data_IF_245351670359
#
_entry.id   IF_245351670359
#
_cell.length_a   1.000
_cell.length_b   1.000
_cell.length_c   1.000
_cell.angle_alpha   90.00
_cell.angle_beta   90.00
_cell.angle_gamma   90.00
#
_symmetry.space_group_name_H-M   'P 1'
#
loop_
_entity.id
_entity.type
_entity.pdbx_description
1 polymer ?
#
# COMPACT_ATOMS: atom_id res chain seq x y z
N UNK A 1 -12.41 57.33 -12.96
CA UNK A 1 -10.93 56.59 -11.90
C UNK A 1 -11.02 56.55 -11.03
N UNK A 2 -11.09 55.47 -10.23
CA UNK A 2 -11.01 54.44 -10.47
C UNK A 2 -12.09 53.43 -9.89
N UNK A 3 -12.43 51.74 -10.41
CA UNK A 3 -11.74 51.23 -11.50
C UNK A 3 -10.87 50.33 -10.94
N UNK A 4 -11.17 49.78 -9.43
CA UNK A 4 -10.68 48.29 -9.45
C UNK A 4 -11.37 46.78 -8.22
N UNK A 5 -12.04 45.78 -9.09
CA UNK A 5 -11.63 44.38 -8.28
C UNK A 5 -12.00 43.72 -7.26
N UNK A 6 -13.07 43.47 -7.15
CA UNK A 6 -13.19 42.18 -6.61
C UNK A 6 -12.04 41.11 -7.22
N UNK A 7 -11.65 40.43 -6.01
CA UNK A 7 -10.58 39.08 -5.81
C UNK A 7 -9.39 39.52 -5.38
N UNK A 8 -9.92 38.80 -4.10
CA UNK A 8 -8.91 38.03 -3.40
C UNK A 8 -9.60 38.49 -1.89
N UNK A 9 -9.90 36.62 -1.48
CA UNK A 9 -9.40 36.15 -0.92
C UNK A 9 -10.32 35.01 -0.69
N UNK A 10 -11.01 34.18 -1.58
CA UNK A 10 -11.43 32.50 -1.42
C UNK A 10 -10.87 31.64 -1.34
N UNK A 11 -9.41 31.83 -1.42
CA UNK A 11 -8.19 30.56 -1.57
C UNK A 11 -7.81 30.82 0.05
N UNK A 12 -8.63 31.26 1.17
CA UNK A 12 -8.17 31.31 2.73
C UNK A 12 -8.50 30.23 3.27
N UNK A 13 -9.78 29.43 2.54
CA UNK A 13 -10.37 28.40 3.07
C UNK A 13 -10.58 27.18 2.43
N UNK A 14 -9.48 27.11 1.35
CA UNK A 14 -9.55 25.71 0.79
C UNK A 14 -8.61 24.74 1.44
N UNK A 15 -9.11 23.96 1.97
CA UNK A 15 -8.24 23.07 2.57
C UNK A 15 -7.09 22.52 1.61
N UNK A 16 -5.77 22.48 2.12
CA UNK A 16 -4.53 22.22 1.60
C UNK A 16 -5.15 20.81 0.38
N UNK A 17 -4.79 21.19 -0.69
CA UNK A 17 -5.43 20.17 -1.22
C UNK A 17 -4.36 18.83 -1.02
N UNK A 18 -5.71 18.06 -0.31
CA UNK A 18 -5.44 16.86 0.24
C UNK A 18 -4.39 15.91 -0.93
N UNK A 19 -3.10 16.23 -0.62
CA UNK A 19 -2.06 15.30 -1.85
C UNK A 19 -2.91 13.90 -1.55
N UNK A 20 -3.38 13.63 -2.78
CA UNK A 20 -4.39 12.38 -2.64
C UNK A 20 -2.90 11.41 -2.53
N UNK A 21 -2.15 10.73 -1.92
CA UNK A 21 -1.36 10.06 -1.89
C UNK A 21 -2.01 8.93 -2.46
N UNK A 22 -1.23 8.45 -4.04
CA UNK A 22 -1.37 7.62 -4.92
C UNK A 22 -1.00 6.54 -4.37
N UNK A 23 -2.33 5.66 -4.05
CA UNK A 23 -2.14 4.37 -3.25
C UNK A 23 -1.83 3.27 -4.49
N UNK A 24 -0.98 2.86 -4.64
CA UNK A 24 -0.69 1.37 -4.93
C UNK A 24 -1.59 0.00 -4.52
N UNK A 25 -2.17 -0.51 -5.82
CA UNK A 25 -2.37 -1.53 -5.16
C UNK A 25 -1.58 -2.89 -5.74
N UNK A 26 -1.19 -3.57 -4.93
CA UNK A 26 -0.55 -4.94 -4.98
C UNK A 26 -1.23 -5.84 -4.52
N UNK A 27 -1.19 -6.93 -5.16
CA UNK A 27 -2.02 -8.64 -5.31
C UNK A 27 -1.00 -8.98 -4.85
N UNK A 28 -1.27 -10.09 -3.63
CA UNK A 28 -0.65 -11.01 -3.25
C UNK A 28 -1.38 -12.18 -2.68
N UNK A 29 -0.78 -12.89 -2.79
CA UNK A 29 -1.14 -14.98 -2.95
C UNK A 29 -0.16 -14.93 -1.54
N UNK A 30 -1.14 -15.66 -0.51
CA UNK A 30 0.58 -16.34 0.44
C UNK A 30 0.30 -17.59 0.26
N UNK A 31 1.14 -18.83 0.78
CA UNK A 31 1.73 -19.74 0.42
C UNK A 31 3.12 -20.41 0.50
N UNK A 32 3.74 -21.27 0.03
CA UNK A 32 5.14 -21.73 0.21
C UNK A 32 5.26 -22.46 -1.14
N UNK A 33 6.68 -22.78 -1.50
CA UNK A 33 7.50 -23.04 -2.66
C UNK A 33 8.23 -24.35 -1.99
N UNK A 34 7.06 -25.46 -2.86
CA UNK A 34 7.39 -26.98 -2.52
C UNK A 34 8.21 -27.12 -3.69
N UNK A 35 9.72 -28.37 -3.93
CA UNK A 35 9.96 -28.67 -4.55
C UNK A 35 9.99 -29.98 -4.62
N UNK A 36 9.59 -30.08 -5.87
CA UNK A 36 9.08 -32.13 -6.32
C UNK A 36 8.99 -32.33 -7.57
N UNK A 37 10.22 -33.04 -7.69
CA UNK A 37 10.49 -33.77 -8.88
C UNK A 37 11.79 -32.96 -9.97
N UNK A 38 12.43 -32.39 -8.93
CA UNK A 38 13.20 -31.00 -9.29
C UNK A 38 12.62 -29.73 -9.63
N UNK A 39 11.52 -30.01 -9.37
CA UNK A 39 10.46 -28.92 -10.17
C UNK A 39 9.90 -27.93 -8.76
N UNK A 40 9.96 -26.20 -8.77
CA UNK A 40 9.41 -25.63 -7.78
C UNK A 40 7.67 -25.40 -8.25
N UNK A 41 7.34 -26.18 -7.05
CA UNK A 41 5.78 -25.44 -6.99
C UNK A 41 5.21 -25.04 -6.31
N UNK A 42 4.80 -23.86 -6.46
CA UNK A 42 4.03 -22.57 -5.36
C UNK A 42 2.60 -23.01 -5.18
N UNK A 43 2.48 -23.73 -3.82
CA UNK A 43 0.81 -23.73 -3.06
C UNK A 43 0.48 -22.60 -3.00
N UNK A 44 -0.24 -22.53 -3.05
CA UNK A 44 -1.29 -21.75 -2.73
C UNK A 44 -2.04 -21.93 -1.04
N UNK A 45 -1.83 -21.09 -0.28
CA UNK A 45 -2.43 -21.03 1.33
C UNK A 45 -4.16 -21.09 1.09
N UNK A 46 -4.54 -21.81 0.89
CA UNK A 46 -6.54 -21.82 0.73
C UNK A 46 -7.20 -21.54 1.97
N UNK A 47 -6.33 -21.07 3.02
CA UNK A 47 -6.64 -19.98 4.06
C UNK A 47 -6.69 -18.80 3.94
N UNK A 48 -5.50 -18.54 4.15
CA UNK A 48 -4.58 -17.22 3.43
C UNK A 48 -5.52 -16.61 2.34
N UNK A 49 -5.71 -17.33 1.44
CA UNK A 49 -6.26 -16.99 0.16
C UNK A 49 -5.31 -15.87 -0.80
N UNK A 50 -5.83 -15.02 -1.54
CA UNK A 50 -5.49 -13.57 -2.10
C UNK A 50 -5.39 -12.39 -1.27
N UNK A 51 -4.70 -11.53 -0.91
CA UNK A 51 -5.38 -10.12 -0.60
C UNK A 51 -4.59 -8.77 -1.95
N UNK A 52 -5.50 -8.08 -1.39
CA UNK A 52 -5.84 -6.64 -1.82
C UNK A 52 -4.38 -5.90 -1.03
N UNK A 53 -3.46 -5.27 -0.95
CA UNK A 53 -2.73 -4.54 -0.08
C UNK A 53 -2.31 -3.14 -0.73
N UNK A 54 -2.66 -1.98 -0.01
CA UNK A 54 -2.31 -0.73 -0.55
C UNK A 54 -1.18 -0.10 0.03
N UNK A 55 -0.38 0.38 -0.63
CA UNK A 55 0.94 0.81 -0.73
C UNK A 55 0.40 2.26 -0.76
N UNK A 56 1.65 3.36 -0.48
CA UNK A 56 1.60 4.43 -0.34
C UNK A 56 2.62 4.61 -1.56
N UNK A 57 2.88 6.01 -2.06
CA UNK A 57 4.27 5.98 -2.82
C UNK A 57 5.47 6.10 -2.17
N UNK A 58 5.47 6.45 -0.89
CA UNK A 58 6.75 6.54 0.04
C UNK A 58 7.13 5.15 0.70
N UNK A 59 6.13 4.04 0.37
CA UNK A 59 6.35 2.51 1.31
C UNK A 59 7.44 2.09 0.98
N UNK A 60 8.36 1.54 1.62
CA UNK A 60 9.91 1.26 1.98
C UNK A 60 9.57 -0.13 1.63
N UNK A 61 10.76 -1.00 1.94
CA UNK A 61 10.85 -2.29 1.86
C UNK A 61 10.51 -2.41 3.15
N UNK A 62 10.50 -2.35 4.34
CA UNK A 62 10.87 -2.35 5.98
C UNK A 62 9.06 -2.78 6.06
N UNK A 63 7.92 -1.50 5.51
CA UNK A 63 6.94 -1.38 5.49
C UNK A 63 6.31 -2.83 4.81
N UNK A 64 6.83 -3.16 3.48
CA UNK A 64 6.32 -4.66 2.89
C UNK A 64 6.43 -5.76 3.97
N UNK A 65 7.50 -5.68 4.46
CA UNK A 65 8.13 -6.20 5.28
C UNK A 65 7.06 -6.40 7.10
N UNK A 66 7.23 -5.21 7.63
CA UNK A 66 5.76 -5.51 8.34
C UNK A 66 4.45 -5.82 7.68
N UNK A 67 4.09 -5.28 7.10
CA UNK A 67 2.68 -6.10 6.67
C UNK A 67 2.64 -7.84 6.43
N UNK A 68 4.03 -7.86 5.92
CA UNK A 68 4.05 -9.35 5.84
C UNK A 68 3.59 -10.09 6.59
N UNK A 69 4.65 -9.65 8.17
CA UNK A 69 4.66 -10.30 9.56
C UNK A 69 3.27 -10.28 10.08
N UNK A 70 2.95 -8.86 10.22
CA UNK A 70 0.81 -9.29 10.74
C UNK A 70 0.29 -9.87 10.07
N UNK A 71 0.71 -9.71 8.52
CA UNK A 71 -0.19 -10.66 7.97
C UNK A 71 -0.03 -12.29 8.21
N UNK A 72 1.23 -12.91 8.40
CA UNK A 72 1.65 -14.32 9.06
C UNK A 72 1.59 -14.37 10.33
N UNK A 73 1.23 -13.40 10.95
CA UNK A 73 1.62 -13.51 12.85
C UNK A 73 2.66 -14.16 12.79
N UNK A 74 4.25 -13.51 12.57
CA UNK A 74 4.99 -14.43 12.39
C UNK A 74 5.55 -13.90 14.29
N UNK A 75 6.03 -14.12 14.99
CA UNK A 75 6.83 -14.07 15.98
C UNK A 75 7.47 -13.04 15.51
N UNK A 76 7.59 -11.49 15.99
CA UNK A 76 8.95 -10.71 15.74
C UNK A 76 10.10 -10.53 16.53
N UNK A 77 10.17 -11.92 17.47
CA UNK A 77 11.15 -11.87 18.54
C UNK A 77 12.63 -13.00 17.45
N UNK A 78 13.59 -11.83 16.91
CA UNK A 78 14.69 -12.33 17.04
C UNK A 78 15.84 -11.60 17.51
#
# INVERSE_FOLDING_TARGET
MDGDRTTTSLYRFLPPITTFHMMRQLHAVYGEWLLKDGCWNFVVDHFKGARMLFLSEGSTHADLVAMTQEDYSLDMNT
#
